data_IF_266668608822
#
_entry.id   IF_266668608822
#
_cell.length_a   1.000
_cell.length_b   1.000
_cell.length_c   1.000
_cell.angle_alpha   90.00
_cell.angle_beta   90.00
_cell.angle_gamma   90.00
#
_symmetry.space_group_name_H-M   'P 1'
#
loop_
_entity.id
_entity.type
_entity.pdbx_description
1 polymer ?
#
# COMPACT_ATOMS: atom_id res chain seq x y z
N UNK A 1 36.10 -12.01 -12.67
CA UNK A 1 34.60 -11.69 -13.68
C UNK A 1 35.11 -11.40 -14.58
N UNK A 2 36.08 -12.26 -15.11
CA UNK A 2 36.52 -11.83 -16.50
C UNK A 2 35.74 -12.29 -17.60
N UNK A 3 35.56 -11.14 -18.50
CA UNK A 3 34.68 -11.03 -19.54
C UNK A 3 34.04 -11.81 -19.82
N UNK A 4 32.72 -12.47 -19.05
CA UNK A 4 31.74 -13.41 -18.69
C UNK A 4 30.49 -12.60 -19.24
N UNK A 5 29.39 -12.91 -19.72
CA UNK A 5 28.20 -12.16 -19.13
C UNK A 5 27.36 -13.18 -17.98
N UNK A 6 26.70 -11.78 -16.99
CA UNK A 6 25.75 -12.37 -16.26
C UNK A 6 24.54 -12.14 -16.15
N UNK A 7 23.71 -12.75 -16.40
CA UNK A 7 22.13 -12.29 -16.50
C UNK A 7 21.38 -12.41 -14.94
N UNK A 8 20.68 -11.60 -14.47
CA UNK A 8 20.24 -11.45 -13.21
C UNK A 8 19.13 -11.43 -13.44
N UNK A 9 18.32 -12.59 -12.68
CA UNK A 9 16.85 -12.51 -12.65
C UNK A 9 16.05 -12.64 -11.33
N UNK A 10 15.83 -11.05 -11.62
CA UNK A 10 15.32 -10.49 -10.22
C UNK A 10 13.65 -10.93 -10.06
N UNK A 11 13.09 -11.75 -9.05
CA UNK A 11 11.92 -12.09 -9.15
C UNK A 11 11.59 -12.47 -8.02
N UNK A 12 10.36 -11.10 -7.62
CA UNK A 12 10.18 -10.73 -6.35
C UNK A 12 9.21 -11.46 -5.92
N UNK A 13 8.07 -12.00 -4.96
CA UNK A 13 7.14 -12.67 -4.43
C UNK A 13 5.85 -12.10 -5.10
N UNK A 14 5.71 -13.15 -5.81
CA UNK A 14 4.10 -12.52 -6.58
C UNK A 14 3.26 -13.05 -5.55
N UNK A 15 1.97 -12.42 -5.87
CA UNK A 15 0.84 -12.18 -5.60
C UNK A 15 0.05 -13.64 -5.40
N UNK A 16 -0.09 -14.57 -6.40
CA UNK A 16 -0.91 -15.80 -6.79
C UNK A 16 0.19 -16.99 -6.92
N UNK A 17 0.06 -17.31 -5.36
CA UNK A 17 0.86 -18.18 -5.31
C UNK A 17 -0.34 -19.61 -5.25
N UNK A 18 0.52 -20.81 -5.64
CA UNK A 18 1.65 -21.46 -5.83
C UNK A 18 1.60 -21.25 -7.83
N UNK A 19 2.82 -20.97 -7.60
CA UNK A 19 3.92 -20.74 -8.89
C UNK A 19 3.99 -22.32 -9.09
N UNK A 20 3.43 -23.11 -10.27
CA UNK A 20 3.21 -24.29 -10.53
C UNK A 20 5.20 -24.04 -11.79
N UNK A 21 5.99 -25.19 -11.91
CA UNK A 21 6.66 -24.91 -12.97
C UNK A 21 6.49 -26.75 -13.26
N UNK A 22 6.56 -26.98 -15.00
CA UNK A 22 6.66 -28.11 -15.77
C UNK A 22 7.66 -29.37 -14.74
N UNK A 23 7.44 -30.62 -14.58
CA UNK A 23 8.84 -31.69 -14.12
C UNK A 23 9.34 -32.10 -15.17
N UNK A 24 9.16 -31.95 -16.60
CA UNK A 24 9.83 -32.36 -17.71
C UNK A 24 9.76 -31.01 -18.65
N UNK A 25 11.00 -31.06 -19.73
CA UNK A 25 10.53 -30.00 -20.72
C UNK A 25 10.04 -30.49 -21.78
N UNK A 26 8.97 -30.44 -22.04
CA UNK A 26 7.65 -30.21 -23.05
C UNK A 26 6.77 -29.83 -23.44
N UNK A 27 5.63 -29.79 -24.35
CA UNK A 27 4.88 -29.27 -24.44
C UNK A 27 3.32 -29.54 -23.15
N UNK A 28 3.79 -30.97 -23.05
CA UNK A 28 2.54 -30.96 -22.31
C UNK A 28 2.81 -32.10 -20.70
N UNK A 29 3.94 -31.29 -20.16
CA UNK A 29 4.87 -31.64 -18.80
C UNK A 29 3.55 -31.40 -17.62
N UNK A 30 3.61 -33.09 -17.24
CA UNK A 30 2.99 -32.38 -15.69
C UNK A 30 3.07 -31.43 -14.66
N UNK A 31 2.35 -30.49 -14.50
CA UNK A 31 3.19 -29.58 -13.64
C UNK A 31 2.46 -29.44 -11.84
N UNK A 32 3.60 -28.86 -11.86
CA UNK A 32 3.80 -29.13 -9.61
C UNK A 32 4.57 -27.93 -8.56
N UNK A 33 3.65 -27.70 -7.94
CA UNK A 33 4.24 -26.58 -6.86
C UNK A 33 5.61 -26.87 -6.35
N UNK A 34 6.76 -26.00 -6.18
CA UNK A 34 7.92 -25.78 -6.53
C UNK A 34 7.70 -24.87 -4.33
N UNK A 35 9.06 -25.39 -3.82
CA UNK A 35 9.18 -24.44 -2.93
C UNK A 35 10.81 -24.14 -2.87
N UNK A 36 11.22 -22.90 -2.60
CA UNK A 36 12.83 -22.77 -2.80
C UNK A 36 13.28 -23.48 -0.79
N UNK A 37 13.81 -24.58 -0.74
CA UNK A 37 14.21 -24.93 1.25
C UNK A 37 15.65 -24.58 0.57
N UNK A 38 16.90 -24.03 1.22
CA UNK A 38 17.69 -23.27 1.30
C UNK A 38 18.12 -23.05 0.19
N UNK A 39 19.37 -23.89 0.03
CA UNK A 39 19.91 -23.84 -1.87
C UNK A 39 19.45 -24.55 -3.10
N UNK A 40 17.72 -25.40 -2.46
CA UNK A 40 17.31 -26.25 -3.24
C UNK A 40 15.84 -26.30 -3.69
N UNK A 41 15.19 -26.18 -4.87
CA UNK A 41 13.66 -26.40 -4.89
C UNK A 41 13.50 -27.34 -4.89
N UNK A 42 12.59 -28.04 -4.08
CA UNK A 42 11.83 -29.01 -3.86
C UNK A 42 10.40 -29.40 -3.94
N UNK A 43 9.64 -30.42 -4.68
CA UNK A 43 8.14 -30.14 -4.97
C UNK A 43 7.49 -30.22 -3.49
N UNK A 44 6.29 -29.34 -3.60
CA UNK A 44 5.66 -28.96 -2.67
C UNK A 44 4.85 -30.08 -2.47
N UNK A 45 4.97 -31.03 -1.14
CA UNK A 45 3.91 -31.98 -0.91
C UNK A 45 3.52 -32.28 0.61
N UNK A 46 2.33 -32.43 0.80
CA UNK A 46 1.83 -32.92 2.23
C UNK A 46 1.48 -31.53 3.01
N UNK A 47 2.14 -31.57 4.10
CA UNK A 47 2.10 -30.18 5.14
C UNK A 47 2.46 -28.99 4.18
N UNK A 48 3.29 -28.82 3.57
CA UNK A 48 4.39 -28.39 2.73
C UNK A 48 3.07 -27.58 1.79
N UNK A 49 2.94 -28.25 0.79
CA UNK A 49 1.68 -27.91 0.01
C UNK A 49 0.26 -27.13 0.40
N UNK A 50 0.07 -27.40 1.82
CA UNK A 50 -1.16 -27.34 2.86
C UNK A 50 -0.75 -25.58 3.14
N UNK A 51 0.20 -25.77 3.67
CA UNK A 51 0.78 -24.36 4.00
C UNK A 51 0.73 -23.47 3.13
N UNK A 52 1.47 -23.90 1.94
CA UNK A 52 1.40 -22.79 1.07
C UNK A 52 0.17 -22.30 0.22
N UNK A 53 -0.49 -23.30 0.31
CA UNK A 53 -2.25 -23.08 -0.32
C UNK A 53 -2.78 -22.07 1.20
N UNK A 54 -2.51 -22.38 2.52
CA UNK A 54 -3.23 -21.03 3.43
C UNK A 54 -2.32 -20.05 3.30
N UNK A 55 -0.79 -20.14 2.81
CA UNK A 55 -0.16 -18.96 2.67
C UNK A 55 -0.67 -17.76 1.07
N UNK A 56 -1.17 -18.90 0.58
CA UNK A 56 -1.42 -18.04 -0.83
C UNK A 56 -2.96 -17.05 -0.57
N UNK A 57 -3.70 -18.02 0.46
CA UNK A 57 -4.89 -17.16 1.03
C UNK A 57 -4.86 -15.71 1.45
N UNK A 58 -4.64 -14.54 0.31
CA UNK A 58 -5.11 -13.11 0.47
C UNK A 58 -3.88 -12.62 0.45
N UNK A 59 -3.32 -11.81 -1.11
CA UNK A 59 -3.22 -10.41 -1.20
C UNK A 59 -3.15 -9.88 -0.03
N UNK A 60 -2.91 -8.68 0.80
CA UNK A 60 -2.91 -7.68 1.66
C UNK A 60 -3.91 -7.36 1.20
N UNK A 61 -5.03 -6.57 2.09
CA UNK A 61 -5.62 -5.50 1.26
C UNK A 61 -5.48 -4.21 0.71
N UNK A 62 -4.35 -3.85 1.28
CA UNK A 62 -3.14 -2.53 0.93
C UNK A 62 -2.99 -3.03 -0.53
N UNK A 63 -2.80 -4.60 -0.97
CA UNK A 63 -1.47 -5.10 -1.89
C UNK A 63 -2.56 -5.17 -3.06
N UNK A 64 -3.96 -5.44 -2.94
CA UNK A 64 -4.90 -5.79 -4.06
C UNK A 64 -5.46 -4.28 -4.74
N UNK A 65 -5.46 -5.07 -5.93
CA UNK A 65 -6.18 -4.03 -7.13
C UNK A 65 -7.41 -3.62 -6.44
N UNK A 66 -7.26 -2.61 -6.97
CA UNK A 66 -9.11 -1.99 -7.19
C UNK A 66 -9.57 -2.36 -8.56
N UNK A 67 -10.66 -3.13 -8.26
CA UNK A 67 -11.63 -3.16 -10.00
C UNK A 67 -12.18 -2.26 -10.19
N UNK A 68 -12.70 -1.54 -9.34
CA UNK A 68 -13.73 0.09 -9.49
C UNK A 68 -13.18 1.11 -9.72
N UNK A 69 -11.64 1.55 -9.58
CA UNK A 69 -10.91 2.97 -9.48
C UNK A 69 -9.73 2.27 -10.91
N UNK A 70 -9.32 3.37 -11.27
CA UNK A 70 -8.93 3.92 -12.70
C UNK A 70 -7.48 4.72 -12.31
N UNK A 71 -6.52 5.00 -13.21
CA UNK A 71 -5.27 5.44 -12.73
C UNK A 71 -5.62 7.03 -12.91
N UNK A 72 -6.30 7.33 -13.48
CA UNK A 72 -7.04 8.94 -13.03
C UNK A 72 -7.21 9.12 -11.84
N UNK A 73 -8.16 8.15 -11.32
CA UNK A 73 -8.71 8.23 -9.25
C UNK A 73 -7.06 8.79 -8.63
N UNK A 74 -5.71 8.71 -9.13
CA UNK A 74 -4.71 9.49 -8.56
C UNK A 74 -5.33 10.87 -8.68
N UNK A 75 -4.71 11.93 -7.34
CA UNK A 75 -4.07 13.05 -7.72
C UNK A 75 -2.28 12.91 -8.01
N UNK A 76 -2.07 13.65 -8.58
CA UNK A 76 -0.46 13.64 -9.34
C UNK A 76 -0.20 14.98 -7.99
N UNK A 77 -0.81 15.32 -7.65
CA UNK A 77 -0.03 16.58 -6.95
C UNK A 77 0.25 16.20 -5.69
N UNK A 78 -0.41 15.39 -4.92
CA UNK A 78 -0.74 14.18 -3.16
C UNK A 78 0.81 13.60 -3.49
N UNK A 79 1.40 12.91 -5.24
CA UNK A 79 2.12 12.03 -5.35
C UNK A 79 3.49 12.61 -5.18
N UNK A 80 3.24 13.75 -6.01
CA UNK A 80 4.77 14.71 -6.24
C UNK A 80 4.77 15.42 -4.44
N UNK A 81 3.54 15.84 -4.01
CA UNK A 81 4.13 16.71 -2.72
C UNK A 81 4.33 15.76 -1.89
N UNK A 82 4.50 14.33 -1.64
CA UNK A 82 4.59 12.87 -0.71
C UNK A 82 6.04 12.73 -0.97
N UNK A 83 5.96 12.74 -2.58
CA UNK A 83 7.40 12.45 -3.21
C UNK A 83 8.68 13.45 -2.79
N UNK A 84 8.29 14.34 -2.91
CA UNK A 84 8.93 15.98 -2.62
C UNK A 84 9.64 16.10 -0.71
N UNK A 85 8.62 15.62 -0.22
CA UNK A 85 8.44 15.33 1.24
C UNK A 85 9.45 14.16 1.72
N UNK A 86 9.44 13.27 1.47
CA UNK A 86 10.43 12.59 1.55
C UNK A 86 11.73 12.21 1.40
N UNK A 87 12.08 13.24 0.28
CA UNK A 87 12.91 13.35 -0.49
C UNK A 87 13.35 12.18 -1.43
N UNK A 88 12.49 11.51 -2.13
CA UNK A 88 12.78 11.11 -2.85
C UNK A 88 13.65 11.14 -4.53
N UNK A 89 14.52 10.39 -4.61
CA UNK A 89 15.18 10.85 -6.22
C UNK A 89 13.92 10.66 -7.03
N UNK A 90 12.81 10.00 -6.75
CA UNK A 90 12.14 9.97 -8.01
C UNK A 90 11.20 11.21 -8.30
N UNK A 91 10.95 11.83 -7.26
CA UNK A 91 10.49 13.18 -7.40
C UNK A 91 10.96 14.04 -8.48
N UNK A 92 12.16 14.32 -9.09
CA UNK A 92 12.68 15.24 -10.06
C UNK A 92 11.80 14.43 -11.68
N UNK A 93 11.86 12.87 -11.49
CA UNK A 93 11.66 12.08 -13.01
C UNK A 93 9.77 12.51 -12.36
N UNK A 94 9.60 12.24 -11.89
CA UNK A 94 7.93 12.61 -11.81
C UNK A 94 7.49 13.44 -12.69
N UNK A 95 8.02 14.64 -12.53
CA UNK A 95 7.86 16.00 -13.21
C UNK A 95 7.73 15.88 -14.57
N UNK A 96 8.71 14.72 -14.94
CA UNK A 96 8.75 14.46 -16.50
C UNK A 96 8.14 12.97 -16.91
N UNK A 97 8.12 12.18 -16.53
CA UNK A 97 7.31 10.83 -16.57
C UNK A 97 5.64 10.90 -16.36
N UNK A 98 4.84 10.00 -17.73
CA UNK A 98 3.53 9.91 -17.58
C UNK A 98 3.08 9.61 -15.99
N UNK A 99 1.57 9.63 -15.83
CA UNK A 99 0.90 9.04 -14.50
C UNK A 99 0.79 7.20 -14.08
N UNK A 100 0.88 6.59 -15.29
CA UNK A 100 1.09 5.42 -16.05
C UNK A 100 2.40 4.95 -15.33
N UNK A 101 3.42 5.70 -15.82
CA UNK A 101 4.89 5.41 -15.57
C UNK A 101 5.28 5.20 -13.73
N UNK A 102 5.09 6.44 -13.35
CA UNK A 102 4.97 6.93 -12.00
C UNK A 102 4.32 5.89 -11.02
N UNK A 103 2.96 5.63 -11.39
CA UNK A 103 2.43 4.59 -10.57
C UNK A 103 2.72 3.42 -10.51
N UNK A 104 3.63 2.73 -11.45
CA UNK A 104 4.26 1.47 -11.18
C UNK A 104 5.49 1.75 -11.15
N UNK A 105 6.12 2.65 -11.03
CA UNK A 105 7.26 2.81 -10.44
C UNK A 105 7.03 2.78 -9.01
N UNK A 106 6.43 3.69 -8.20
CA UNK A 106 5.90 3.68 -7.33
C UNK A 106 5.08 2.40 -6.67
N UNK A 107 5.23 1.21 -7.38
CA UNK A 107 4.34 0.09 -7.04
C UNK A 107 3.00 0.35 -6.46
N UNK A 108 2.07 1.23 -6.51
CA UNK A 108 0.85 1.60 -6.13
C UNK A 108 -0.41 1.68 -7.44
N UNK A 109 0.53 1.13 -8.60
CA UNK A 109 -0.45 0.18 -9.89
C UNK A 109 -0.02 -0.92 -10.02
N UNK A 110 -1.08 -1.89 -10.55
CA UNK A 110 -0.79 -3.11 -10.80
C UNK A 110 -1.56 -3.91 -12.23
N UNK A 111 -1.56 -4.18 -13.20
CA UNK A 111 -1.58 -4.82 -14.72
C UNK A 111 -0.91 -4.78 -15.99
N UNK A 112 -1.83 -5.11 -16.82
CA UNK A 112 -0.76 -5.13 -18.41
C UNK A 112 -0.93 -3.63 -18.69
N UNK A 113 -0.51 -3.23 -19.78
CA UNK A 113 -0.60 -1.81 -20.64
C UNK A 113 -2.21 -1.62 -20.42
N UNK A 114 -3.06 -2.51 -20.90
CA UNK A 114 -4.06 -2.30 -21.59
C UNK A 114 -5.41 -1.97 -20.05
N UNK A 115 -4.92 -2.50 -18.98
CA UNK A 115 -5.19 -2.90 -17.94
C UNK A 115 -5.10 -2.73 -16.52
N UNK A 116 -3.88 -1.87 -16.51
CA UNK A 116 -3.10 -0.95 -15.55
C UNK A 116 -4.98 -0.55 -14.07
N UNK A 117 -4.10 -0.68 -13.43
CA UNK A 117 -5.55 -0.46 -12.17
C UNK A 117 -4.99 0.22 -10.61
N UNK A 118 -4.95 0.83 -10.44
CA UNK A 118 -4.84 0.79 -8.94
C UNK A 118 -4.60 -0.07 -7.82
N UNK A 119 -3.59 -0.11 -6.73
CA UNK A 119 -3.85 -0.64 -5.79
C UNK A 119 -4.59 -0.39 -4.05
N UNK A 120 -5.31 -0.07 -3.50
CA UNK A 120 -5.68 -0.31 -2.45
C UNK A 120 -4.82 1.55 -1.65
N UNK A 121 -3.86 0.67 -1.29
CA UNK A 121 -2.85 1.83 -0.35
C UNK A 121 -2.36 2.84 -1.26
N UNK A 122 -2.08 2.64 -3.13
CA UNK A 122 -2.26 3.51 -3.60
C UNK A 122 -3.08 4.56 -3.26
N UNK A 123 -4.98 4.25 -3.69
CA UNK A 123 -5.92 4.88 -3.38
C UNK A 123 -6.13 5.88 -1.86
N UNK A 124 -5.93 4.77 -1.12
CA UNK A 124 -5.81 5.54 0.61
C UNK A 124 -4.77 6.59 0.80
N UNK A 125 -3.67 6.81 -0.20
CA UNK A 125 -2.39 7.79 0.13
C UNK A 125 -2.55 8.61 -0.96
N UNK A 126 -3.29 8.83 -2.27
CA UNK A 126 -2.85 9.53 -3.21
C UNK A 126 -4.24 9.75 -4.09
N UNK A 127 -5.42 9.26 -3.67
CA UNK A 127 -6.85 9.94 -4.16
C UNK A 127 -6.72 11.22 -2.61
N UNK A 128 -7.93 11.89 -3.57
CA UNK A 128 -8.59 13.09 -2.68
C UNK A 128 -9.88 12.28 -2.05
N UNK A 129 -10.60 11.67 -2.63
CA UNK A 129 -11.62 11.22 -1.57
C UNK A 129 -11.33 9.58 -1.42
N UNK A 130 -10.34 8.47 -0.65
CA UNK A 130 -10.28 7.67 -0.58
C UNK A 130 -11.80 6.96 0.18
N UNK A 131 -12.23 7.60 0.78
CA UNK A 131 -13.95 7.24 0.83
C UNK A 131 -14.67 6.92 -0.15
N UNK A 132 -14.51 7.28 -0.94
CA UNK A 132 -15.35 6.84 -2.61
C UNK A 132 -15.39 5.38 -2.47
N UNK A 133 -14.02 4.69 -2.31
CA UNK A 133 -13.69 3.47 -2.72
C UNK A 133 -13.64 2.61 -1.54
N UNK A 134 -13.54 3.42 -0.11
CA UNK A 134 -13.58 2.87 1.05
C UNK A 134 -14.51 2.93 1.77
N UNK A 135 -15.24 2.73 2.26
CA UNK A 135 -16.31 3.11 3.37
C UNK A 135 -15.97 3.48 4.50
N UNK A 136 -16.01 4.27 5.46
CA UNK A 136 -15.42 5.23 6.42
C UNK A 136 -14.10 4.97 6.42
N UNK A 137 -13.04 5.18 5.77
CA UNK A 137 -12.10 6.05 5.61
C UNK A 137 -11.59 7.24 5.50
N UNK A 138 -11.68 7.68 6.66
CA UNK A 138 -11.66 9.00 7.72
C UNK A 138 -11.20 8.44 9.11
N UNK A 139 -10.48 9.50 9.87
CA UNK A 139 -10.06 9.52 10.96
C UNK A 139 -11.54 10.57 11.68
N UNK A 140 -12.10 9.65 12.67
CA UNK A 140 -12.88 10.61 13.68
C UNK A 140 -12.31 11.00 15.18
N UNK A 141 -12.49 12.15 15.52
CA UNK A 141 -12.44 12.34 17.30
C UNK A 141 -13.19 12.46 17.60
N UNK A 142 -13.20 11.99 18.71
CA UNK A 142 -15.01 12.01 19.62
C UNK A 142 -14.15 13.20 21.09
N UNK A 143 -14.90 14.30 21.08
CA UNK A 143 -13.95 14.70 22.12
C UNK A 143 -15.29 15.15 23.45
N UNK A 144 -15.14 14.62 24.66
CA UNK A 144 -15.86 13.76 25.75
C UNK A 144 -15.60 15.44 27.06
N UNK A 145 -16.84 16.56 27.13
CA UNK A 145 -16.55 17.47 27.72
C UNK A 145 -17.03 17.17 29.39
N UNK A 146 -17.41 16.17 29.50
CA UNK A 146 -17.78 15.08 30.66
C UNK A 146 -17.60 13.74 30.96
N UNK A 147 -17.34 13.21 32.03
CA UNK A 147 -17.18 11.80 32.28
C UNK A 147 -18.65 11.16 32.41
N UNK A 148 -19.79 11.57 32.26
CA UNK A 148 -21.80 11.12 31.77
C UNK A 148 -21.66 10.97 30.33
N UNK A 149 -20.88 11.19 29.63
CA UNK A 149 -20.63 10.63 28.35
C UNK A 149 -21.63 11.06 27.29
N UNK A 150 -22.38 11.80 27.42
CA UNK A 150 -23.75 12.29 26.89
C UNK A 150 -22.85 13.92 26.30
N UNK A 151 -22.50 14.57 26.67
CA UNK A 151 -21.47 15.68 26.18
C UNK A 151 -20.43 15.66 25.27
N UNK A 152 -20.45 15.43 23.91
CA UNK A 152 -19.24 15.05 23.31
C UNK A 152 -19.60 16.02 21.69
N UNK A 153 -18.32 16.28 21.52
CA UNK A 153 -18.24 16.72 19.75
C UNK A 153 -17.64 15.78 18.87
N UNK A 154 -17.60 15.66 18.01
CA UNK A 154 -17.57 14.51 16.91
C UNK A 154 -16.73 15.47 15.47
N UNK A 155 -15.25 15.36 14.80
CA UNK A 155 -14.59 15.51 14.49
C UNK A 155 -14.19 14.78 13.19
N UNK A 156 -14.48 15.47 11.91
CA UNK A 156 -14.10 14.16 10.95
C UNK A 156 -13.01 14.49 10.00
N UNK A 157 -12.07 13.78 9.92
CA UNK A 157 -11.50 14.06 8.97
C UNK A 157 -10.46 13.07 7.57
N UNK A 158 -11.22 14.15 6.54
CA UNK A 158 -11.19 13.14 5.43
C UNK A 158 -10.13 13.36 4.05
N UNK A 159 -9.97 12.85 3.39
CA UNK A 159 -9.61 12.84 2.17
C UNK A 159 -8.01 11.81 2.25
N UNK A 160 -7.03 12.21 2.01
CA UNK A 160 -5.64 11.07 2.27
C UNK A 160 -5.31 11.02 3.27
N UNK A 161 -5.20 10.03 3.40
CA UNK A 161 -4.62 8.83 4.45
C UNK A 161 -3.85 10.03 5.61
N UNK A 162 -2.55 10.15 4.98
CA UNK A 162 -1.48 11.20 5.78
C UNK A 162 -1.81 12.16 5.89
N UNK A 163 -2.83 13.06 5.22
CA UNK A 163 -3.43 14.12 5.23
C UNK A 163 -4.22 13.93 6.41
N UNK A 164 -5.43 13.02 6.64
CA UNK A 164 -6.31 13.18 7.78
C UNK A 164 -5.34 12.55 9.04
N UNK A 165 -4.70 11.82 9.06
CA UNK A 165 -3.11 11.57 10.45
C UNK A 165 -2.84 13.13 10.68
N UNK A 166 -2.55 13.72 9.83
CA UNK A 166 -2.08 15.26 10.53
C UNK A 166 -2.87 16.29 11.23
N UNK A 167 -4.07 16.12 10.02
CA UNK A 167 -5.11 17.16 10.18
C UNK A 167 -5.36 16.80 11.91
N UNK A 168 -6.13 15.87 12.14
CA UNK A 168 -6.52 15.18 13.34
C UNK A 168 -4.97 15.08 14.32
N UNK A 169 -4.15 15.04 14.18
CA UNK A 169 -3.13 15.13 15.50
C UNK A 169 -3.19 16.48 15.32
N UNK A 170 -2.78 17.13 14.55
CA UNK A 170 -2.65 19.38 14.50
C UNK A 170 -3.82 19.47 15.90
N UNK A 171 -5.20 18.85 14.97
CA UNK A 171 -6.60 19.22 16.36
C UNK A 171 -6.35 19.14 17.39
N UNK A 172 -5.69 17.93 17.84
CA UNK A 172 -5.21 17.31 18.89
C UNK A 172 -4.46 18.35 19.70
N UNK A 173 -3.73 18.67 19.17
CA UNK A 173 -2.54 19.48 19.54
C UNK A 173 -2.90 20.94 19.86
N UNK A 174 -3.92 21.31 18.94
CA UNK A 174 -3.93 22.95 19.25
C UNK A 174 -5.52 23.34 19.73
N UNK A 175 -6.31 21.99 20.02
CA UNK A 175 -7.46 22.55 20.52
C UNK A 175 -7.79 21.75 22.31
N UNK A 176 -6.89 21.02 22.30
CA UNK A 176 -7.30 19.86 23.20
C UNK A 176 -6.02 19.94 24.13
N UNK A 177 -4.75 19.29 23.66
CA UNK A 177 -3.38 20.08 24.73
C UNK A 177 -3.45 21.46 25.08
N UNK A 178 -3.42 22.08 26.41
CA UNK A 178 -3.41 23.40 26.69
C UNK A 178 -2.51 23.34 27.69
N UNK A 179 -1.84 23.90 27.55
CA UNK A 179 -0.81 24.46 28.65
C UNK A 179 -1.56 25.05 29.79
N UNK A 180 -1.50 24.74 31.09
CA UNK A 180 -1.79 25.60 32.43
C UNK A 180 -0.79 26.56 32.93
N UNK A 181 -0.69 27.57 32.71
CA UNK A 181 0.31 28.25 33.73
C UNK A 181 -0.76 28.70 34.91
N UNK A 182 0.00 28.48 36.48
CA UNK A 182 -0.42 29.05 37.57
C UNK A 182 0.60 29.87 37.80
N UNK A 183 -0.40 31.14 37.75
CA UNK A 183 1.09 32.06 38.50
C UNK A 183 0.87 31.92 40.08
N UNK A 184 2.02 32.12 40.67
CA UNK A 184 2.06 32.24 42.30
C UNK A 184 2.49 33.77 42.27
N UNK A 185 1.48 34.35 43.30
CA UNK A 185 2.02 35.36 43.95
C UNK A 185 3.15 35.64 44.80
N UNK A 186 4.04 36.54 44.65
CA UNK A 186 4.99 36.80 45.27
C UNK A 186 4.62 37.89 46.74
#
# INVERSE_FOLDING_TARGET
>A
MNGKHILVLWCPAGDNRSYTAPLTLGNAAQRQSYVRVASRSIVAQGETLRRLQKLTARIPFDDRINQTATIQDFDLGLIQAFLQEVKSDLYEESKHISLTNLTRSMLIAKGSAEDLRPVNVGLLFFSKEPERFFSRSWIEVVWHRDDVGDNFTEHYFKGALHKQLRDALSFIKTNIIREHVKKVPR
#
